data_IF_548660638194
#
_entry.id   IF_548660638194
#
_cell.length_a   1.000
_cell.length_b   1.000
_cell.length_c   1.000
_cell.angle_alpha   90.00
_cell.angle_beta   90.00
_cell.angle_gamma   90.00
#
_symmetry.space_group_name_H-M   'P 1'
#
loop_
_entity.id
_entity.type
_entity.pdbx_description
1 polymer ?
#
# COMPACT_ATOMS: atom_id res chain seq x y z
N UNK A 1 -7.06 4.21 14.58
CA UNK A 1 -7.46 4.12 13.27
C UNK A 1 -7.32 5.61 12.36
N UNK A 2 -7.10 5.77 11.11
CA UNK A 2 -7.54 6.80 10.29
C UNK A 2 -9.13 7.92 10.64
N UNK A 3 -10.12 7.01 10.88
CA UNK A 3 -10.96 7.58 11.55
C UNK A 3 -10.81 8.59 12.42
N UNK A 4 -10.30 8.08 13.91
CA UNK A 4 -9.77 9.34 15.01
C UNK A 4 -9.47 10.67 14.55
N UNK A 5 -8.90 10.41 13.36
CA UNK A 5 -8.39 11.79 12.82
C UNK A 5 -9.08 12.93 12.16
N UNK A 6 -10.52 12.62 12.09
CA UNK A 6 -11.81 13.01 11.68
C UNK A 6 -12.64 13.60 12.78
N UNK A 7 -12.00 13.39 14.19
CA UNK A 7 -12.83 14.13 15.11
C UNK A 7 -13.88 13.52 14.97
N UNK A 8 -14.59 12.97 14.53
CA UNK A 8 -16.08 12.35 14.41
C UNK A 8 -16.35 11.50 16.24
N UNK A 9 -17.35 11.41 16.74
CA UNK A 9 -17.78 10.55 17.43
C UNK A 9 -19.04 9.59 16.90
N UNK A 10 -18.60 8.61 17.30
CA UNK A 10 -20.15 7.32 16.39
C UNK A 10 -21.10 7.89 17.46
N UNK A 11 -22.63 7.91 16.58
CA UNK A 11 -23.29 7.98 17.34
C UNK A 11 -23.61 6.61 17.96
N UNK A 12 -24.62 6.67 19.08
CA UNK A 12 -24.96 5.37 20.04
C UNK A 12 -25.24 3.87 19.72
N UNK A 13 -26.23 4.36 18.19
CA UNK A 13 -26.73 3.64 17.65
C UNK A 13 -26.13 2.42 16.53
N UNK A 14 -24.94 3.55 16.06
CA UNK A 14 -23.71 2.99 14.77
C UNK A 14 -22.48 2.38 15.86
N UNK A 15 -22.72 2.36 17.01
CA UNK A 15 -21.88 1.63 17.95
C UNK A 15 -22.56 0.46 18.48
N UNK A 16 -23.89 0.09 18.80
CA UNK A 16 -24.43 -0.86 18.82
C UNK A 16 -23.99 -1.40 18.09
N UNK A 17 -24.43 -1.42 16.25
CA UNK A 17 -24.79 -1.99 15.40
C UNK A 17 -23.78 -2.70 14.53
N UNK A 18 -22.32 -1.93 14.69
CA UNK A 18 -20.93 -2.63 15.16
C UNK A 18 -20.86 -3.60 15.99
N UNK A 19 -21.16 -3.72 17.02
CA UNK A 19 -20.88 -4.56 18.31
C UNK A 19 -21.56 -5.84 17.85
N UNK A 20 -22.70 -5.53 17.08
CA UNK A 20 -23.95 -6.96 16.28
C UNK A 20 -23.15 -7.58 15.26
N UNK A 21 -21.99 -6.81 14.26
CA UNK A 21 -21.56 -7.26 13.43
C UNK A 21 -20.25 -7.86 13.24
N UNK A 22 -19.62 -7.37 13.90
CA UNK A 22 -18.14 -8.35 14.48
C UNK A 22 -18.45 -9.27 15.33
N UNK A 23 -17.70 -10.37 14.53
CA UNK A 23 -17.74 -11.78 15.52
C UNK A 23 -16.71 -12.03 16.26
N UNK A 24 -15.98 -10.67 16.96
CA UNK A 24 -14.96 -10.27 17.92
C UNK A 24 -15.93 -9.53 19.01
N UNK A 25 -15.47 -10.11 20.36
CA UNK A 25 -15.74 -9.33 21.61
C UNK A 25 -14.75 -7.83 21.83
N UNK A 26 -15.95 -6.62 22.32
CA UNK A 26 -14.76 -5.65 22.58
C UNK A 26 -13.73 -5.80 23.45
N UNK A 27 -13.34 -6.61 24.57
CA UNK A 27 -12.33 -7.09 24.95
C UNK A 27 -11.13 -7.68 24.61
N UNK A 28 -11.39 -8.30 23.37
CA UNK A 28 -10.47 -9.19 22.45
C UNK A 28 -10.21 -7.83 21.84
N UNK A 29 -10.63 -6.76 20.90
CA UNK A 29 -10.48 -5.67 20.24
C UNK A 29 -9.34 -4.67 20.80
N UNK A 30 -10.32 -4.58 22.18
CA UNK A 30 -9.08 -3.53 23.02
C UNK A 30 -7.65 -4.22 23.24
N UNK A 31 -7.30 -5.32 23.70
CA UNK A 31 -6.18 -6.30 23.59
C UNK A 31 -5.15 -6.38 22.09
N UNK A 32 -5.81 -5.95 21.03
CA UNK A 32 -5.10 -5.94 19.79
C UNK A 32 -5.36 -4.52 19.87
N UNK A 33 -5.32 -3.33 20.19
CA UNK A 33 -5.29 -1.91 19.94
C UNK A 33 -3.85 -1.57 20.09
N UNK A 34 -3.25 -0.86 19.49
CA UNK A 34 -1.57 -0.16 19.69
C UNK A 34 -2.03 0.89 19.92
N UNK A 35 -1.89 1.27 21.26
CA UNK A 35 -2.67 3.04 21.16
C UNK A 35 -1.08 3.78 20.52
N UNK A 36 -0.09 3.45 20.21
CA UNK A 36 1.65 3.94 19.59
C UNK A 36 1.31 3.68 18.24
N UNK A 37 0.15 2.84 17.68
CA UNK A 37 0.09 2.81 15.83
C UNK A 37 0.51 3.97 14.91
N UNK A 38 0.70 5.02 15.36
CA UNK A 38 0.76 5.95 14.82
C UNK A 38 1.62 6.97 15.60
N UNK A 39 2.69 7.71 14.42
CA UNK A 39 3.96 7.91 15.41
C UNK A 39 3.21 9.90 15.85
N UNK A 40 2.30 10.15 15.48
CA UNK A 40 1.41 11.37 15.90
C UNK A 40 0.70 11.13 16.76
N UNK A 41 1.16 12.75 18.11
CA UNK A 41 0.22 12.87 19.39
C UNK A 41 -0.51 13.58 19.44
N UNK A 42 -0.82 14.44 18.17
CA UNK A 42 -1.87 15.41 18.04
C UNK A 42 -3.06 14.90 18.57
N UNK A 43 -3.67 15.96 19.07
CA UNK A 43 -5.14 16.32 19.87
C UNK A 43 -6.69 15.52 17.72
N UNK A 44 -7.32 15.31 18.45
CA UNK A 44 -8.30 14.90 17.48
C UNK A 44 -8.42 15.94 16.37
N UNK A 45 -7.96 15.77 15.39
CA UNK A 45 -8.77 17.11 14.49
C UNK A 45 -7.83 16.75 13.14
N UNK A 46 -7.65 18.08 12.51
CA UNK A 46 -7.17 18.13 11.01
C UNK A 46 -5.70 17.96 11.24
N UNK A 47 -4.81 18.73 11.97
CA UNK A 47 -3.77 18.36 12.30
C UNK A 47 -3.19 16.75 12.72
N UNK A 48 -3.76 16.30 13.20
CA UNK A 48 -3.88 14.29 13.31
C UNK A 48 -3.95 14.00 12.34
N UNK A 49 -5.34 14.42 12.02
CA UNK A 49 -5.29 13.49 10.27
C UNK A 49 -3.76 13.63 9.34
N UNK A 50 -3.61 14.52 9.20
CA UNK A 50 -3.03 15.26 8.03
C UNK A 50 -1.63 14.51 8.66
N UNK A 51 -0.82 14.56 9.90
CA UNK A 51 0.16 13.22 10.45
C UNK A 51 -0.15 11.67 10.13
N UNK A 52 -1.11 11.55 10.24
CA UNK A 52 -1.54 9.98 10.30
C UNK A 52 -1.85 9.43 8.53
N UNK A 53 -1.79 11.13 7.57
CA UNK A 53 -2.57 10.43 6.25
C UNK A 53 -0.91 10.40 5.78
N UNK A 54 0.64 11.19 6.14
CA UNK A 54 1.37 11.67 5.88
C UNK A 54 1.93 10.15 6.18
N UNK A 55 2.47 9.59 7.08
CA UNK A 55 2.50 8.51 7.94
C UNK A 55 2.47 7.50 7.20
N UNK A 56 1.13 7.39 6.44
CA UNK A 56 0.02 5.73 6.21
C UNK A 56 0.54 5.97 4.36
N UNK A 57 0.96 6.94 4.14
CA UNK A 57 1.03 7.16 2.57
C UNK A 57 2.28 7.26 2.06
N UNK A 58 3.09 7.38 3.27
CA UNK A 58 4.74 7.16 3.41
C UNK A 58 5.07 5.82 3.32
N UNK A 59 4.22 4.77 4.24
CA UNK A 59 4.55 3.82 4.22
C UNK A 59 4.27 2.95 3.37
N UNK A 60 2.67 3.67 2.95
CA UNK A 60 2.25 2.63 1.51
C UNK A 60 2.93 2.88 0.44
N UNK A 61 3.61 4.00 0.11
CA UNK A 61 4.49 4.12 -1.21
C UNK A 61 5.93 3.44 -1.35
N UNK A 62 6.52 3.38 0.37
CA UNK A 62 7.70 2.61 0.16
C UNK A 62 7.49 0.90 0.38
N UNK A 63 6.30 1.02 0.24
CA UNK A 63 6.04 -0.96 0.30
C UNK A 63 5.42 -0.99 -1.42
N UNK A 64 4.79 -0.36 -1.73
CA UNK A 64 4.92 -0.31 -2.99
C UNK A 64 6.01 -0.18 -3.99
N UNK A 65 7.08 0.21 -3.64
CA UNK A 65 8.05 -0.05 -3.78
C UNK A 65 8.67 -1.20 -3.82
N UNK A 66 9.19 -1.44 -3.27
CA UNK A 66 9.81 -2.96 -2.44
C UNK A 66 8.67 -4.19 -3.40
N UNK A 67 7.52 -4.04 -3.09
CA UNK A 67 6.18 -4.64 -4.05
C UNK A 67 6.83 -4.88 -5.44
N UNK A 68 6.95 -3.67 -5.78
CA UNK A 68 7.06 -3.34 -7.63
C UNK A 68 9.01 -4.03 -7.80
N UNK A 69 9.80 -4.15 -6.87
CA UNK A 69 11.20 -4.41 -7.06
C UNK A 69 10.84 -6.00 -7.05
N UNK A 70 10.38 -6.60 -6.27
CA UNK A 70 10.05 -8.07 -6.12
C UNK A 70 9.03 -8.49 -7.30
N UNK A 71 7.81 -7.70 -7.57
CA UNK A 71 7.07 -8.03 -8.63
C UNK A 71 7.58 -7.96 -10.22
N UNK A 72 8.84 -7.10 -10.18
CA UNK A 72 9.90 -6.73 -11.28
C UNK A 72 11.01 -8.12 -11.87
N UNK A 73 11.15 -8.88 -10.63
CA UNK A 73 12.19 -9.71 -9.99
C UNK A 73 11.45 -11.15 -11.04
N UNK A 74 10.21 -11.63 -10.18
CA UNK A 74 9.40 -12.80 -10.14
C UNK A 74 9.09 -12.84 -11.40
N UNK A 75 8.56 -11.13 -12.39
CA UNK A 75 8.02 -10.94 -13.57
C UNK A 75 9.86 -12.04 -14.90
N UNK A 76 10.76 -11.45 -14.48
CA UNK A 76 11.61 -11.51 -15.47
C UNK A 76 12.05 -13.08 -15.36
N UNK A 77 11.83 -13.94 -14.24
CA UNK A 77 11.99 -15.24 -14.25
C UNK A 77 10.83 -15.91 -14.93
N UNK A 78 9.62 -15.55 -14.47
CA UNK A 78 8.53 -16.50 -14.84
C UNK A 78 8.64 -15.89 -16.92
N UNK A 79 8.77 -15.01 -17.03
CA UNK A 79 9.07 -14.78 -18.36
C UNK A 79 10.23 -15.47 -19.27
N UNK A 80 11.27 -15.90 -18.14
CA UNK A 80 11.91 -16.54 -19.01
C UNK A 80 11.79 -17.97 -19.08
N UNK A 81 10.84 -18.38 -18.04
CA UNK A 81 10.38 -20.10 -17.93
C UNK A 81 9.01 -20.00 -19.01
N UNK A 82 8.60 -18.89 -19.56
CA UNK A 82 7.42 -19.12 -20.09
C UNK A 82 7.94 -18.77 -21.82
N UNK A 83 9.35 -18.28 -21.83
CA UNK A 83 10.01 -18.21 -23.19
C UNK A 83 10.72 -19.50 -23.64
N UNK A 84 11.57 -20.38 -22.12
CA UNK A 84 11.66 -21.09 -22.73
C UNK A 84 10.58 -22.46 -22.67
N UNK A 85 9.57 -22.08 -22.06
CA UNK A 85 8.37 -23.08 -22.42
C UNK A 85 8.22 -23.40 -24.12
N UNK A 86 7.63 -22.06 -24.65
CA UNK A 86 7.51 -21.52 -26.05
C UNK A 86 8.91 -22.02 -26.92
N UNK A 87 10.00 -22.61 -26.56
CA UNK A 87 11.19 -22.72 -27.33
C UNK A 87 11.06 -24.26 -27.26
N UNK A 88 10.97 -24.56 -26.38
CA UNK A 88 10.56 -25.67 -25.86
C UNK A 88 9.40 -26.86 -27.09
N UNK A 89 8.21 -25.63 -27.23
CA UNK A 89 7.57 -26.19 -28.45
C UNK A 89 8.33 -26.67 -29.45
N UNK A 90 9.74 -26.47 -30.27
CA UNK A 90 10.15 -26.58 -30.83
C UNK A 90 10.01 -27.88 -31.17
N UNK A 91 9.99 -28.98 -32.47
CA UNK A 91 9.44 -30.28 -32.02
C UNK A 91 11.20 -31.28 -32.28
N UNK A 92 11.69 -31.41 -31.39
CA UNK A 92 12.82 -32.72 -31.43
C UNK A 92 12.00 -33.69 -31.48
N UNK A 93 11.65 -34.21 -32.34
CA UNK A 93 11.03 -35.83 -32.27
C UNK A 93 10.13 -36.03 -30.96
N UNK A 94 9.01 -35.26 -30.43
CA UNK A 94 8.05 -35.65 -29.49
C UNK A 94 6.52 -36.18 -30.47
N UNK A 95 5.75 -37.62 -29.17
CA UNK A 95 4.80 -37.49 -29.92
C UNK A 95 3.61 -36.44 -29.48
N UNK A 96 2.98 -36.15 -30.31
CA UNK A 96 1.66 -35.27 -30.18
C UNK A 96 0.80 -35.00 -29.82
N UNK A 97 0.61 -35.53 -28.57
CA UNK A 97 -0.36 -35.42 -27.59
C UNK A 97 0.21 -34.54 -26.13
N UNK A 98 1.91 -34.65 -26.61
CA UNK A 98 2.53 -33.81 -25.53
C UNK A 98 2.84 -32.19 -25.71
N UNK A 99 2.46 -32.24 -27.24
CA UNK A 99 2.64 -31.13 -27.62
C UNK A 99 1.41 -30.21 -27.42
N UNK A 100 0.29 -30.77 -27.53
CA UNK A 100 -1.20 -29.97 -27.25
C UNK A 100 -1.09 -29.65 -25.48
N UNK A 101 -0.93 -30.52 -24.58
CA UNK A 101 -0.38 -29.68 -23.58
C UNK A 101 0.38 -28.86 -23.24
N UNK A 102 1.64 -28.84 -23.73
CA UNK A 102 2.74 -28.07 -23.91
C UNK A 102 2.27 -26.28 -24.49
N UNK A 103 1.77 -26.80 -25.13
CA UNK A 103 0.87 -25.45 -26.15
C UNK A 103 0.17 -24.59 -24.92
N UNK A 104 -1.29 -25.92 -24.19
CA UNK A 104 -2.23 -25.15 -23.35
C UNK A 104 -1.37 -24.23 -21.90
N UNK A 105 0.15 -24.79 -21.54
CA UNK A 105 0.37 -24.53 -20.77
C UNK A 105 1.37 -23.15 -20.98
N UNK A 106 1.99 -23.44 -22.21
CA UNK A 106 2.32 -21.83 -22.50
C UNK A 106 1.82 -20.99 -22.80
N UNK A 107 0.56 -21.11 -23.21
CA UNK A 107 -0.43 -20.06 -23.31
C UNK A 107 -1.03 -19.74 -21.72
N UNK A 108 -1.20 -20.57 -20.92
CA UNK A 108 -1.18 -20.09 -19.46
C UNK A 108 -0.19 -19.37 -18.84
N UNK A 109 0.93 -19.62 -18.69
CA UNK A 109 2.03 -19.13 -18.86
C UNK A 109 2.31 -17.56 -19.16
N UNK A 110 1.68 -17.70 -20.16
CA UNK A 110 1.85 -15.90 -20.92
C UNK A 110 0.36 -15.33 -20.04
N UNK A 111 -0.60 -15.93 -19.67
CA UNK A 111 -1.80 -14.81 -19.03
C UNK A 111 -0.81 -14.91 -18.01
N UNK A 112 -0.72 -15.42 -17.14
CA UNK A 112 0.41 -15.24 -15.63
C UNK A 112 1.22 -13.59 -15.56
N UNK A 113 2.33 -13.90 -17.11
CA UNK A 113 3.01 -12.91 -17.37
C UNK A 113 2.47 -11.90 -17.63
N UNK A 114 1.32 -11.74 -18.52
CA UNK A 114 0.40 -10.42 -18.79
C UNK A 114 -0.12 -9.79 -17.46
N UNK A 115 -0.38 -10.64 -16.68
CA UNK A 115 -1.07 -10.35 -15.35
C UNK A 115 0.19 -9.45 -14.23
N UNK A 116 0.90 -10.19 -13.92
CA UNK A 116 2.31 -9.99 -13.87
C UNK A 116 2.58 -8.54 -14.00
N UNK A 117 2.87 -8.05 -15.22
CA UNK A 117 2.98 -6.85 -16.14
C UNK A 117 2.41 -5.90 -16.00
N UNK A 118 0.95 -6.31 -15.34
CA UNK A 118 -0.15 -5.10 -15.34
C UNK A 118 -0.11 -5.04 -13.57
N UNK A 119 0.07 -5.58 -12.95
CA UNK A 119 0.64 -5.58 -11.63
C UNK A 119 2.08 -4.52 -11.06
N UNK A 120 2.85 -4.45 -12.50
CA UNK A 120 4.45 -3.70 -12.15
C UNK A 120 3.51 -2.13 -12.25
N UNK A 121 2.42 -2.18 -13.62
CA UNK A 121 1.97 -0.72 -13.96
C UNK A 121 1.51 -0.40 -12.70
N UNK A 122 0.66 -0.86 -12.02
CA UNK A 122 -0.21 -0.37 -11.31
C UNK A 122 1.11 -0.21 -9.74
N UNK A 123 1.33 -0.56 -9.11
CA UNK A 123 2.59 -0.31 -8.50
C UNK A 123 3.13 0.70 -8.69
N UNK A 124 3.54 1.03 -9.90
CA UNK A 124 4.20 2.25 -10.35
C UNK A 124 3.61 3.33 -10.30
N UNK A 125 2.07 3.38 -10.85
CA UNK A 125 1.30 4.25 -10.78
C UNK A 125 0.57 4.53 -9.50
N UNK A 126 0.45 3.70 -8.40
CA UNK A 126 0.20 3.86 -7.03
C UNK A 126 1.01 4.64 -6.43
N UNK A 127 2.16 4.12 -6.41
CA UNK A 127 3.60 4.71 -6.10
C UNK A 127 4.04 6.05 -6.79
N UNK A 128 3.75 6.43 -7.72
CA UNK A 128 4.28 8.17 -7.76
C UNK A 128 2.79 8.88 -7.51
N UNK A 129 1.43 8.47 -7.31
CA UNK A 129 0.18 9.19 -6.66
C UNK A 129 0.67 9.25 -5.19
N UNK A 130 1.37 8.51 -4.36
CA UNK A 130 1.22 8.33 -2.98
C UNK A 130 2.77 9.70 -3.23
N UNK A 131 3.51 9.38 -4.11
CA UNK A 131 4.55 10.40 -3.84
C UNK A 131 3.87 12.06 -3.98
N UNK A 132 3.29 12.08 -5.33
CA UNK A 132 2.41 13.25 -5.01
C UNK A 132 1.78 13.79 -4.01
N UNK A 133 1.06 12.62 -3.44
CA UNK A 133 0.52 13.17 -2.36
C UNK A 133 0.68 13.46 -1.39
N UNK A 134 2.10 12.93 -0.94
CA UNK A 134 2.92 13.41 0.21
C UNK A 134 3.49 15.17 0.09
N UNK A 135 4.08 14.86 -1.16
CA UNK A 135 4.48 16.78 -1.87
C UNK A 135 3.25 17.72 -1.52
N UNK A 136 1.76 17.39 -1.64
CA UNK A 136 1.00 18.05 -1.44
C UNK A 136 0.63 18.24 -0.02
N UNK A 137 0.65 17.16 1.09
CA UNK A 137 0.45 17.10 2.13
C UNK A 137 1.06 17.67 2.70
N UNK A 138 2.61 18.11 2.23
CA UNK A 138 3.50 19.42 2.75
C UNK A 138 3.07 20.35 2.75
N UNK A 139 2.56 21.11 1.73
CA UNK A 139 1.93 22.17 1.63
C UNK A 139 0.07 22.43 2.50
N UNK A 140 -0.57 21.56 2.84
CA UNK A 140 -1.83 21.49 3.64
C UNK A 140 -1.59 21.38 4.95
N UNK A 141 -0.40 20.93 5.59
CA UNK A 141 -0.33 21.36 6.94
C UNK A 141 -0.35 23.01 7.86
N UNK A 142 -0.52 23.83 7.03
CA UNK A 142 -0.86 24.54 7.54
C UNK A 142 -2.19 25.41 7.71
N UNK A 143 -3.29 24.56 7.81
CA UNK A 143 -4.25 24.85 8.00
C UNK A 143 -5.31 24.02 9.56
N UNK A 144 -5.69 24.66 10.19
CA UNK A 144 -6.45 24.55 11.90
C UNK A 144 -8.04 23.63 11.56
N UNK A 145 -8.24 23.72 10.40
CA UNK A 145 -10.02 23.16 10.23
C UNK A 145 -10.06 21.96 8.92
N UNK A 146 -10.37 21.07 9.17
CA UNK A 146 -11.28 20.16 8.21
C UNK A 146 -11.43 20.59 6.99
N UNK A 147 -10.63 21.21 6.18
CA UNK A 147 -11.03 21.76 5.14
C UNK A 147 -10.97 21.09 3.92
N UNK A 148 -12.55 20.98 2.86
CA UNK A 148 -12.35 20.07 1.81
C UNK A 148 -11.48 19.69 0.97
N UNK A 149 -9.86 20.45 1.27
CA UNK A 149 -8.83 19.76 0.54
C UNK A 149 -8.06 18.44 1.41
N UNK A 150 -8.30 18.51 2.71
CA UNK A 150 -7.63 17.42 3.57
C UNK A 150 -8.75 16.44 2.85
N UNK A 151 -9.88 16.39 3.08
CA UNK A 151 -11.03 15.41 2.75
C UNK A 151 -10.58 15.04 1.40
N UNK A 152 -10.48 15.89 0.37
CA UNK A 152 -9.71 15.32 -0.85
C UNK A 152 -8.66 14.70 -1.29
N UNK A 153 -7.70 15.48 -0.28
CA UNK A 153 -6.32 14.10 0.06
C UNK A 153 -6.38 12.97 0.89
N UNK A 154 -7.45 12.96 1.75
CA UNK A 154 -7.88 11.52 2.55
C UNK A 154 -8.35 10.33 1.23
N UNK A 155 -9.19 10.74 0.57
CA UNK A 155 -10.41 10.44 -0.67
C UNK A 155 -9.03 9.64 -1.68
N UNK A 156 -8.22 10.85 -2.13
CA UNK A 156 -7.05 9.87 -3.46
C UNK A 156 -6.27 9.43 -2.37
N UNK A 157 -5.82 9.42 -1.49
CA UNK A 157 -5.03 8.22 -0.54
C UNK A 157 -5.56 6.94 -0.77
N UNK A 158 -6.95 6.94 0.25
CA UNK A 158 -7.70 5.49 0.23
C UNK A 158 -8.16 4.72 -1.43
N UNK A 159 -8.46 5.98 -2.16
CA UNK A 159 -8.63 5.07 -3.63
C UNK A 159 -7.47 4.65 -4.09
N UNK A 160 -6.05 5.12 -4.06
CA UNK A 160 -4.73 4.46 -4.59
C UNK A 160 -4.54 3.77 -3.99
N UNK A 161 -5.09 3.49 -3.00
CA UNK A 161 -4.26 2.10 -1.62
C UNK A 161 -5.23 0.90 -2.03
N UNK A 162 -6.50 1.38 -2.36
CA UNK A 162 -7.38 0.48 -2.85
C UNK A 162 -7.67 -0.28 -4.13
N UNK A 163 -7.38 0.83 -5.05
CA UNK A 163 -6.93 0.80 -6.27
C UNK A 163 -5.41 -0.49 -6.14
N UNK A 164 -4.62 -0.35 -5.54
CA UNK A 164 -3.26 -0.79 -6.27
C UNK A 164 -3.30 -2.55 -5.72
N UNK A 165 -2.67 -3.24 -6.47
CA UNK A 165 -2.59 -4.78 -6.25
C UNK A 165 -2.34 -5.42 -4.82
N UNK A 166 -2.39 -5.94 -4.59
CA UNK A 166 -2.29 -7.08 -3.07
C UNK A 166 -0.89 -6.77 -2.88
N UNK A 167 0.03 -6.67 -1.66
CA UNK A 167 0.90 -7.00 -1.24
C UNK A 167 1.63 -8.05 -1.35
N UNK A 168 2.63 -8.64 -1.85
CA UNK A 168 3.47 -9.80 -1.89
C UNK A 168 3.74 -10.32 -0.03
N UNK A 169 3.27 -11.33 0.23
CA UNK A 169 3.71 -11.96 1.83
C UNK A 169 4.74 -11.91 1.63
N UNK A 170 5.11 -11.33 3.05
CA UNK A 170 6.80 -11.07 3.60
C UNK A 170 7.17 -9.87 3.29
N UNK A 171 6.48 -9.21 2.43
CA UNK A 171 6.83 -7.79 2.07
C UNK A 171 7.19 -6.50 3.14
N UNK A 172 6.51 -6.78 4.03
CA UNK A 172 6.05 -6.14 5.42
C UNK A 172 7.24 -6.45 6.08
N UNK A 173 7.39 -7.68 6.81
CA UNK A 173 8.04 -8.16 7.65
C UNK A 173 9.81 -8.01 7.27
N UNK A 174 10.21 -8.20 6.13
CA UNK A 174 11.38 -8.29 5.42
C UNK A 174 11.78 -6.50 5.30
N UNK A 175 10.92 -5.40 5.27
CA UNK A 175 11.24 -4.31 5.02
C UNK A 175 10.90 -3.19 6.26
N UNK A 176 9.90 -3.84 6.94
CA UNK A 176 9.84 -3.23 8.33
C UNK A 176 10.79 -1.99 9.13
N UNK A 177 11.75 -2.91 9.14
CA UNK A 177 12.80 -1.93 10.02
C UNK A 177 13.25 -1.12 9.09
N UNK A 178 13.93 -1.10 7.59
CA UNK A 178 14.24 -0.52 6.58
C UNK A 178 13.16 1.05 6.65
N UNK A 179 12.14 0.26 6.58
CA UNK A 179 11.32 1.44 6.23
C UNK A 179 10.97 2.86 7.77
N UNK A 180 11.01 2.01 9.07
CA UNK A 180 11.33 2.68 10.21
C UNK A 180 11.88 3.34 10.40
N UNK A 181 13.16 3.29 9.62
CA UNK A 181 14.32 3.92 9.75
C UNK A 181 14.47 5.20 9.25
N UNK A 182 13.81 4.93 7.79
CA UNK A 182 13.72 6.30 6.97
C UNK A 182 12.49 7.40 7.09
N UNK A 183 11.60 6.32 7.95
CA UNK A 183 10.82 7.22 8.54
C UNK A 183 11.31 7.88 9.44
N UNK A 184 11.61 7.63 10.65
CA UNK A 184 12.50 8.61 11.61
C UNK A 184 13.72 9.66 11.05
N UNK A 185 14.13 9.05 9.89
CA UNK A 185 15.24 10.14 9.04
C UNK A 185 14.56 11.05 8.41
N UNK A 186 13.03 11.13 7.96
CA UNK A 186 12.32 11.93 7.06
C UNK A 186 11.47 12.65 8.16
N UNK A 187 11.32 12.76 9.48
CA UNK A 187 10.76 13.45 10.70
C UNK A 187 11.54 14.18 11.58
N UNK A 188 13.14 13.48 11.60
CA UNK A 188 14.03 14.01 12.03
C UNK A 188 14.53 15.78 11.02
N UNK A 189 14.15 15.48 9.65
CA UNK A 189 14.58 16.59 8.72
C UNK A 189 13.72 17.46 9.11
N UNK A 190 11.92 17.20 8.75
CA UNK A 190 11.18 18.23 9.23
C UNK A 190 11.18 18.53 9.88
N UNK A 191 11.33 18.59 11.46
CA UNK A 191 11.83 19.15 12.46
C UNK A 191 12.67 19.72 12.53
N UNK A 192 14.00 19.70 11.95
CA UNK A 192 15.03 20.79 12.37
C UNK A 192 14.69 21.75 10.94
N UNK A 193 14.20 21.36 10.19
CA UNK A 193 13.43 22.92 8.94
C UNK A 193 12.49 23.82 9.53
N UNK A 194 11.70 22.97 10.67
CA UNK A 194 10.94 24.12 10.96
C UNK A 194 11.38 25.08 12.25
N UNK A 195 12.30 24.93 12.98
CA UNK A 195 13.23 25.19 14.01
C UNK A 195 14.13 26.82 13.27
N UNK A 196 14.78 26.60 11.81
CA UNK A 196 15.33 27.14 11.53
C UNK A 196 14.55 28.15 10.55
N UNK A 197 13.36 28.28 10.45
CA UNK A 197 12.40 29.21 10.01
C UNK A 197 11.26 30.34 11.26
N UNK A 198 11.88 30.26 12.51
CA UNK A 198 11.26 30.64 13.73
C UNK A 198 12.45 31.75 13.98
#
# INVERSE_FOLDING_TARGET
>A
MLVEGLGLQLRPNERLQRETDFSVSSAAGKANEDPAYYATRASRGAERLVEMLEESAFWSSQLMRHSKTFTTIMFGILGLVTIAAIVGLVPVAMPTRLSAVRAIAAAFSVVVVADMFGALISFDRAQRRLDQLLLRLDAVTKRDALSPEIVAVLTEYNSTVEGAPMFPPGIYERHQECINRLWAERRSRTKSRSHASA
#
